data_IF_918268552292
#
_entry.id   IF_918268552292
#
_cell.length_a   1.000
_cell.length_b   1.000
_cell.length_c   1.000
_cell.angle_alpha   90.00
_cell.angle_beta   90.00
_cell.angle_gamma   90.00
#
_symmetry.space_group_name_H-M   'P 1'
#
loop_
_entity.id
_entity.type
_entity.pdbx_description
1 polymer ?
#
# COMPACT_ATOMS: atom_id res chain seq x y z
N UNK A 1 3.55 -4.31 -25.45
CA UNK A 1 2.59 -4.27 -26.28
C UNK A 1 3.08 -2.71 -26.76
N UNK A 2 2.94 -1.68 -26.28
CA UNK A 2 3.27 -0.06 -26.05
C UNK A 2 4.70 -0.21 -26.93
N UNK A 3 5.50 -1.07 -25.88
CA UNK A 3 6.86 -1.01 -26.12
C UNK A 3 7.40 -1.64 -27.51
N UNK A 4 6.61 -2.46 -28.18
CA UNK A 4 6.65 -2.88 -29.71
C UNK A 4 6.00 -2.40 -30.80
N UNK A 5 4.73 -2.19 -30.73
CA UNK A 5 3.99 -1.28 -31.53
C UNK A 5 4.22 0.22 -31.71
N UNK A 6 4.85 0.86 -30.75
CA UNK A 6 5.07 2.25 -30.93
C UNK A 6 6.27 2.45 -30.47
N UNK A 7 7.16 1.56 -29.90
CA UNK A 7 8.81 2.29 -29.72
C UNK A 7 9.60 1.22 -30.16
N UNK A 8 8.85 0.23 -31.24
CA UNK A 8 9.92 -0.45 -32.19
C UNK A 8 10.79 -1.55 -31.21
N UNK A 9 10.70 -1.85 -29.98
CA UNK A 9 11.74 -2.14 -29.47
C UNK A 9 11.04 -3.42 -29.61
N UNK A 10 12.41 -4.76 -29.60
CA UNK A 10 11.94 -5.87 -30.10
C UNK A 10 11.71 -6.93 -28.32
N UNK A 11 10.65 -8.01 -28.52
CA UNK A 11 10.22 -8.28 -27.24
C UNK A 11 11.60 -8.94 -26.28
N UNK A 12 12.51 -9.53 -27.06
CA UNK A 12 14.06 -9.66 -26.71
C UNK A 12 14.19 -9.16 -25.97
N UNK A 13 14.36 -7.74 -26.26
CA UNK A 13 14.88 -6.45 -25.53
C UNK A 13 14.24 -6.13 -24.56
N UNK A 14 12.72 -6.35 -24.37
CA UNK A 14 12.15 -5.71 -23.19
C UNK A 14 12.85 -6.09 -21.39
N UNK A 15 13.35 -6.95 -21.55
CA UNK A 15 13.46 -7.38 -19.96
C UNK A 15 14.62 -6.08 -19.06
N UNK A 16 15.86 -5.71 -20.19
CA UNK A 16 16.51 -4.69 -19.55
C UNK A 16 15.63 -3.17 -19.33
N UNK A 17 14.73 -2.70 -19.74
CA UNK A 17 13.50 -1.62 -19.46
C UNK A 17 12.51 -2.01 -18.40
N UNK A 18 12.40 -3.06 -18.30
CA UNK A 18 12.11 -3.20 -16.76
C UNK A 18 12.52 -3.42 -15.96
N UNK A 19 14.20 -4.36 -15.99
CA UNK A 19 14.74 -4.43 -14.97
C UNK A 19 15.55 -2.86 -14.25
N UNK A 20 16.07 -1.83 -15.52
CA UNK A 20 16.06 -0.55 -15.05
C UNK A 20 15.48 0.00 -14.47
N UNK A 21 13.99 0.15 -14.75
CA UNK A 21 12.90 0.74 -14.63
C UNK A 21 12.16 -0.09 -12.81
N UNK A 22 12.42 -1.28 -12.38
CA UNK A 22 12.21 -1.45 -11.03
C UNK A 22 13.12 -1.39 -10.35
N UNK A 23 14.80 -1.04 -10.65
CA UNK A 23 15.79 -0.75 -9.94
C UNK A 23 15.00 0.60 -9.22
N UNK A 24 15.23 1.42 -10.16
CA UNK A 24 14.88 2.91 -9.86
C UNK A 24 13.81 3.13 -9.31
N UNK A 25 12.78 2.45 -9.59
CA UNK A 25 11.78 2.36 -8.74
C UNK A 25 11.66 2.24 -7.59
N UNK A 26 12.75 0.56 -6.56
CA UNK A 26 12.66 0.36 -5.88
C UNK A 26 13.56 1.14 -4.99
N UNK A 27 14.78 1.62 -5.61
CA UNK A 27 15.51 2.91 -5.32
C UNK A 27 14.68 4.46 -4.27
N UNK A 28 14.26 4.73 -5.73
CA UNK A 28 13.62 6.03 -5.69
C UNK A 28 12.44 6.19 -4.52
N UNK A 29 11.72 4.93 -4.47
CA UNK A 29 10.52 4.99 -3.50
C UNK A 29 11.19 5.25 -1.61
N UNK A 30 12.04 4.21 -0.90
CA UNK A 30 12.74 4.00 0.07
C UNK A 30 13.04 5.87 0.73
N UNK A 31 12.99 6.57 0.21
CA UNK A 31 12.76 8.14 0.67
C UNK A 31 11.88 8.42 1.23
N UNK A 32 10.88 8.37 0.45
CA UNK A 32 9.51 8.71 0.67
C UNK A 32 8.77 7.72 1.71
N UNK A 33 8.47 6.15 1.82
CA UNK A 33 8.35 5.91 2.66
C UNK A 33 9.11 6.00 4.62
N UNK A 34 10.61 6.73 4.14
CA UNK A 34 10.92 6.49 5.76
C UNK A 34 10.57 8.57 5.84
N UNK A 35 10.35 9.00 4.51
CA UNK A 35 9.33 10.56 5.21
C UNK A 35 8.17 10.72 5.60
N UNK A 36 7.81 9.44 4.79
CA UNK A 36 5.95 9.46 5.52
C UNK A 36 6.04 8.51 6.72
N UNK A 37 6.71 7.86 7.06
CA UNK A 37 7.00 7.14 8.63
C UNK A 37 7.29 8.16 9.53
N UNK A 38 8.63 8.74 9.18
CA UNK A 38 9.28 9.91 10.01
C UNK A 38 8.08 10.86 10.49
N UNK A 39 7.60 11.33 9.57
CA UNK A 39 7.08 12.77 9.49
C UNK A 39 5.59 12.10 9.74
N UNK A 40 5.35 11.41 10.12
CA UNK A 40 3.40 11.30 9.94
C UNK A 40 2.65 11.65 8.79
N UNK A 41 3.11 11.42 8.04
CA UNK A 41 2.31 12.02 6.64
C UNK A 41 2.22 11.05 5.53
N UNK A 42 1.98 9.70 6.04
CA UNK A 42 2.06 8.46 5.22
C UNK A 42 0.56 8.68 4.01
N UNK A 43 -0.78 9.40 4.62
CA UNK A 43 -1.57 9.90 3.38
C UNK A 43 -0.51 10.67 3.04
N UNK A 44 -0.19 12.09 2.89
CA UNK A 44 0.57 12.35 1.46
C UNK A 44 1.53 11.83 0.45
N UNK A 45 2.21 11.07 1.20
CA UNK A 45 2.12 10.30 0.18
C UNK A 45 1.98 9.05 -0.52
N UNK A 46 1.19 8.66 0.15
CA UNK A 46 0.21 8.13 -1.13
C UNK A 46 -1.04 8.02 -1.46
N UNK A 47 -1.04 9.90 -1.43
CA UNK A 47 -1.50 10.95 -2.84
C UNK A 47 -1.14 11.08 -3.11
N UNK A 48 0.41 11.57 -3.23
CA UNK A 48 1.52 11.39 -3.92
C UNK A 48 1.43 10.36 -4.96
N UNK A 49 1.94 9.19 -4.58
CA UNK A 49 2.31 8.32 -5.15
C UNK A 49 1.07 7.85 -6.62
N UNK A 50 -0.29 8.06 -6.00
CA UNK A 50 -1.45 8.02 -6.66
C UNK A 50 -1.05 8.67 -7.71
N UNK A 51 -1.00 10.74 -7.39
CA UNK A 51 -0.81 10.98 -8.31
C UNK A 51 0.32 11.53 -9.39
N UNK A 52 1.34 10.53 -9.27
CA UNK A 52 2.52 10.07 -10.21
C UNK A 52 2.17 8.77 -10.72
N UNK A 53 1.32 8.04 -10.83
CA UNK A 53 0.87 7.09 -11.55
C UNK A 53 -0.19 7.71 -12.27
N UNK A 54 -1.23 8.40 -11.76
CA UNK A 54 -2.25 8.97 -12.67
C UNK A 54 -1.25 9.80 -14.10
N UNK A 55 -0.36 10.44 -13.35
CA UNK A 55 0.22 11.42 -14.22
C UNK A 55 1.19 10.77 -15.38
N UNK A 56 1.91 9.15 -15.00
CA UNK A 56 2.95 8.27 -15.94
C UNK A 56 1.95 7.83 -16.47
N UNK A 57 0.14 7.52 -16.56
CA UNK A 57 -0.89 7.24 -17.42
C UNK A 57 -0.96 8.26 -18.54
N UNK A 58 -1.11 9.72 -18.22
CA UNK A 58 -1.21 10.43 -18.78
C UNK A 58 -0.38 10.50 -19.55
N UNK A 59 0.69 10.39 -19.19
CA UNK A 59 2.57 10.79 -19.99
C UNK A 59 2.25 9.64 -21.16
N UNK A 60 2.09 8.30 -21.33
CA UNK A 60 1.90 7.08 -21.61
C UNK A 60 0.61 7.53 -23.24
N UNK A 61 -0.40 8.01 -22.68
CA UNK A 61 -1.16 8.38 -23.22
C UNK A 61 -1.09 9.69 -24.22
N UNK A 62 -0.36 10.66 -24.06
CA UNK A 62 0.36 11.79 -25.03
C UNK A 62 1.59 11.54 -25.57
N UNK A 63 2.44 10.81 -24.80
CA UNK A 63 3.81 10.88 -25.28
C UNK A 63 4.17 8.86 -25.52
N UNK A 64 3.44 8.41 -25.73
CA UNK A 64 3.72 6.91 -26.11
C UNK A 64 3.87 6.77 -27.61
N UNK A 65 4.54 7.23 -28.37
CA UNK A 65 4.64 6.88 -29.71
C UNK A 65 6.37 7.71 -29.76
N UNK A 66 7.14 7.64 -28.76
CA UNK A 66 8.58 7.33 -28.64
C UNK A 66 9.29 6.00 -27.82
N UNK A 67 10.13 5.30 -28.41
CA UNK A 67 10.77 4.22 -27.31
C UNK A 67 11.45 5.01 -26.14
N UNK A 68 11.63 6.15 -26.15
CA UNK A 68 12.72 7.10 -24.78
C UNK A 68 11.61 7.39 -24.37
N UNK A 69 10.75 8.04 -24.44
CA UNK A 69 9.34 8.70 -23.95
C UNK A 69 8.59 7.79 -23.38
N UNK A 70 8.17 6.39 -23.56
CA UNK A 70 7.48 5.09 -22.96
C UNK A 70 8.66 4.70 -22.23
N UNK A 71 10.40 4.38 -22.67
CA UNK A 71 11.25 4.29 -21.25
C UNK A 71 11.06 5.21 -20.11
N UNK A 72 11.02 6.41 -20.29
CA UNK A 72 11.01 7.37 -19.19
C UNK A 72 10.00 7.35 -18.61
N UNK A 73 8.81 6.92 -19.19
CA UNK A 73 7.06 6.71 -18.67
C UNK A 73 7.40 5.61 -17.52
N UNK A 74 7.92 4.66 -18.24
CA UNK A 74 8.06 3.32 -17.31
C UNK A 74 8.92 3.49 -16.08
N UNK A 75 9.88 4.06 -15.91
CA UNK A 75 10.29 4.66 -15.01
C UNK A 75 9.34 4.97 -13.93
N UNK A 76 8.56 6.69 -14.32
CA UNK A 76 8.10 6.94 -13.63
C UNK A 76 6.53 6.25 -13.16
N UNK A 77 6.18 5.10 -13.34
CA UNK A 77 5.20 4.22 -13.44
C UNK A 77 5.62 3.61 -12.42
N UNK A 78 6.96 2.62 -12.47
CA UNK A 78 7.61 1.73 -11.89
C UNK A 78 7.91 2.62 -10.47
N UNK A 79 8.18 3.83 -10.29
CA UNK A 79 8.37 4.66 -9.56
C UNK A 79 7.19 4.77 -8.24
N UNK A 80 6.11 5.12 -8.39
CA UNK A 80 4.85 5.17 -8.46
C UNK A 80 4.02 3.60 -7.55
N UNK A 81 4.59 2.79 -8.68
CA UNK A 81 3.98 1.48 -8.36
C UNK A 81 4.79 0.81 -7.09
N UNK A 82 5.86 0.96 -7.19
CA UNK A 82 6.82 -0.02 -5.95
C UNK A 82 6.20 0.60 -5.03
N UNK A 83 6.27 2.53 -4.99
CA UNK A 83 5.51 2.95 -3.50
C UNK A 83 4.30 2.72 -3.14
N UNK A 84 3.57 2.74 -4.11
CA UNK A 84 2.12 1.49 -3.63
C UNK A 84 2.17 0.76 -3.15
N UNK A 85 3.31 -0.61 -3.66
CA UNK A 85 2.78 -1.82 -3.49
C UNK A 85 4.25 -2.10 -1.94
N UNK A 86 4.43 -0.98 -1.49
CA UNK A 86 5.42 -0.75 -0.19
C UNK A 86 3.95 -0.49 0.61
N UNK A 87 3.67 0.55 0.47
CA UNK A 87 2.70 1.67 1.74
C UNK A 87 1.34 1.08 1.58
N UNK A 88 0.46 0.23 1.01
CA UNK A 88 -0.51 -0.54 0.62
C UNK A 88 -0.75 -1.40 2.08
N UNK A 89 0.16 -2.46 1.73
CA UNK A 89 -0.19 -3.39 2.93
C UNK A 89 0.28 -2.75 4.39
N UNK A 90 1.27 -1.54 4.30
CA UNK A 90 1.48 -1.22 5.51
C UNK A 90 0.28 -0.74 6.41
N UNK A 91 -0.52 0.15 5.41
CA UNK A 91 -1.63 0.72 5.58
C UNK A 91 -3.04 -0.18 6.21
N UNK A 92 -2.96 -1.42 5.24
CA UNK A 92 -3.78 -2.42 5.76
C UNK A 92 -3.77 -2.99 6.95
N UNK A 93 -2.32 -3.01 6.98
CA UNK A 93 -2.04 -3.59 8.85
C UNK A 93 -2.08 -2.94 9.50
N UNK A 94 -1.84 -1.51 9.28
CA UNK A 94 -2.08 0.05 10.34
C UNK A 94 -3.93 0.31 11.00
N UNK A 95 -4.70 -0.05 9.56
CA UNK A 95 -6.11 0.15 9.75
C UNK A 95 -6.70 -1.14 10.41
N UNK A 96 -6.25 -2.11 10.43
CA UNK A 96 -6.94 -3.99 10.82
C UNK A 96 -6.94 -4.19 12.08
N UNK A 97 -8.21 -4.39 12.61
CA UNK A 97 -8.46 -4.44 14.25
C UNK A 97 -6.76 -5.26 14.61
N UNK A 98 -6.72 -4.83 16.16
CA UNK A 98 -6.03 -5.86 16.58
C UNK A 98 -6.21 -7.41 16.69
N UNK A 99 -5.30 -8.24 16.70
CA UNK A 99 -5.49 -9.41 16.32
C UNK A 99 -6.25 -10.13 14.96
N UNK A 100 -6.73 -9.44 14.22
CA UNK A 100 -7.27 -9.10 13.15
C UNK A 100 -6.42 -8.91 11.74
N UNK A 101 -5.57 -9.17 11.91
CA UNK A 101 -4.13 -8.36 11.12
C UNK A 101 -3.98 -9.52 9.76
N UNK A 102 -3.85 -10.97 10.13
CA UNK A 102 -4.26 -11.89 8.96
C UNK A 102 -5.21 -11.97 8.09
N UNK A 103 -6.30 -11.77 8.74
CA UNK A 103 -6.77 -11.38 7.71
C UNK A 103 -7.46 -10.27 7.00
N UNK A 104 -6.96 -9.44 7.32
CA UNK A 104 -7.43 -8.41 6.97
C UNK A 104 -6.54 -8.42 5.72
N UNK A 105 -5.04 -9.31 5.48
CA UNK A 105 -3.92 -9.14 4.50
C UNK A 105 -4.29 -10.71 3.90
N UNK A 106 -5.29 -11.24 4.25
CA UNK A 106 -5.90 -12.40 3.54
C UNK A 106 -6.67 -11.81 2.39
N UNK A 107 -7.77 -10.62 3.00
CA UNK A 107 -8.62 -9.98 1.83
C UNK A 107 -7.80 -9.24 1.32
N UNK A 108 -6.62 -8.09 1.72
CA UNK A 108 -6.08 -7.39 1.02
C UNK A 108 -5.60 -8.02 -0.40
N UNK A 109 -4.54 -9.19 0.04
CA UNK A 109 -3.90 -10.02 -0.81
C UNK A 109 -4.86 -10.24 -2.06
N UNK A 110 -6.61 -11.29 -1.87
CA UNK A 110 -7.30 -11.55 -2.62
C UNK A 110 -8.01 -10.55 -3.61
N UNK A 111 -7.72 -9.28 -2.91
CA UNK A 111 -8.62 -8.09 -3.59
C UNK A 111 -7.57 -7.95 -4.57
N UNK A 112 -5.86 -8.00 -4.36
CA UNK A 112 -5.32 -7.28 -4.81
C UNK A 112 -5.00 -8.82 -6.94
N UNK A 113 -5.41 -9.74 -6.72
CA UNK A 113 -5.22 -10.75 -7.34
C UNK A 113 -6.54 -10.75 -8.45
N UNK A 114 -7.49 -10.62 -7.59
CA UNK A 114 -8.82 -10.06 -8.25
C UNK A 114 -9.04 -9.01 -9.31
N UNK A 115 -8.66 -7.69 -8.72
CA UNK A 115 -8.16 -6.74 -9.53
C UNK A 115 -7.35 -6.78 -10.81
N UNK A 116 -6.45 -7.79 -10.27
CA UNK A 116 -5.30 -7.84 -11.19
C UNK A 116 -6.08 -8.86 -12.24
N UNK A 117 -6.50 -9.86 -12.25
CA UNK A 117 -7.14 -10.75 -13.47
C UNK A 117 -8.71 -9.70 -14.05
N UNK A 118 -9.02 -8.95 -13.58
CA UNK A 118 -9.88 -8.22 -14.02
C UNK A 118 -9.50 -6.77 -14.68
N UNK A 119 -8.10 -6.28 -14.37
CA UNK A 119 -7.35 -5.58 -14.77
C UNK A 119 -7.27 -6.10 -16.15
N UNK A 120 -6.65 -7.12 -16.17
CA UNK A 120 -5.94 -7.89 -17.73
C UNK A 120 -6.96 -7.90 -18.43
N UNK A 121 -8.28 -8.73 -17.89
CA UNK A 121 -9.60 -8.70 -18.79
C UNK A 121 -9.86 -7.59 -19.44
N UNK A 122 -10.10 -6.45 -18.68
CA UNK A 122 -10.54 -5.30 -18.42
C UNK A 122 -9.47 -4.31 -19.83
N UNK A 123 -8.00 -4.57 -19.42
CA UNK A 123 -6.71 -4.04 -20.69
C UNK A 123 -7.24 -4.67 -21.93
N UNK A 124 -7.51 -5.90 -21.97
CA UNK A 124 -7.26 -7.07 -23.15
C UNK A 124 -8.75 -5.67 -24.09
N UNK A 125 -9.63 -5.74 -23.25
CA UNK A 125 -10.83 -5.45 -23.79
C UNK A 125 -10.62 -4.15 -24.26
N UNK A 126 -10.44 -2.91 -23.36
CA UNK A 126 -10.34 -1.68 -24.06
C UNK A 126 -8.57 -1.44 -25.18
N UNK A 127 -7.73 -2.36 -24.89
CA UNK A 127 -6.82 -2.66 -26.12
C UNK A 127 -7.89 -2.89 -27.36
N UNK A 128 -8.50 -3.92 -27.67
CA UNK A 128 -9.78 -4.17 -28.81
C UNK A 128 -10.12 -2.92 -29.39
N UNK A 129 -10.38 -1.85 -28.45
CA UNK A 129 -11.14 -0.39 -28.88
C UNK A 129 -10.33 0.38 -30.00
N UNK A 130 -9.01 0.70 -29.40
CA UNK A 130 -8.27 1.41 -30.00
C UNK A 130 -6.91 1.34 -29.62
N UNK A 131 -6.16 0.01 -29.14
CA UNK A 131 -5.29 -0.27 -29.06
C UNK A 131 -4.68 0.42 -27.33
N UNK A 132 -3.51 0.52 -27.58
CA UNK A 132 -2.76 1.16 -26.29
C UNK A 132 -2.97 2.52 -25.56
N UNK A 133 -3.12 3.67 -26.29
CA UNK A 133 -3.93 5.09 -26.15
C UNK A 133 -5.47 4.82 -25.09
N UNK A 134 -6.23 3.91 -25.78
CA UNK A 134 -7.19 3.38 -25.19
C UNK A 134 -6.91 2.80 -23.79
N UNK A 135 -6.28 1.86 -23.45
CA UNK A 135 -5.64 1.24 -22.11
C UNK A 135 -5.30 2.52 -21.47
N UNK A 136 -4.23 3.16 -21.88
CA UNK A 136 -3.17 4.42 -21.02
C UNK A 136 -4.62 5.21 -20.70
N UNK A 137 -5.68 5.96 -21.73
CA UNK A 137 -7.01 6.76 -21.11
C UNK A 137 -7.73 6.13 -19.78
N UNK A 138 -8.33 4.60 -19.96
CA UNK A 138 -9.16 4.25 -19.07
C UNK A 138 -7.79 3.89 -17.47
N UNK A 139 -6.57 3.93 -17.48
CA UNK A 139 -6.07 3.44 -16.54
C UNK A 139 -5.73 4.44 -15.93
N UNK A 140 -5.76 5.99 -16.43
CA UNK A 140 -5.80 6.96 -15.88
C UNK A 140 -7.10 7.77 -15.41
N UNK A 141 -8.39 7.71 -15.75
CA UNK A 141 -9.58 7.43 -15.43
C UNK A 141 -9.73 6.47 -14.31
N UNK A 142 -9.34 5.37 -13.90
CA UNK A 142 -9.47 4.50 -12.79
C UNK A 142 -8.29 5.45 -11.81
N UNK A 143 -7.44 5.65 -12.23
CA UNK A 143 -6.30 5.93 -11.27
C UNK A 143 -6.98 7.66 -10.43
N UNK A 144 -7.27 8.38 -11.70
CA UNK A 144 -7.62 9.68 -10.96
C UNK A 144 -9.38 9.49 -10.28
N UNK A 145 -9.80 8.25 -10.35
CA UNK A 145 -11.06 8.06 -9.49
C UNK A 145 -10.56 7.71 -8.24
N UNK A 146 -9.72 6.36 -8.43
CA UNK A 146 -8.75 6.49 -7.00
C UNK A 146 -8.44 7.35 -6.14
N UNK A 147 -7.55 8.69 -6.86
CA UNK A 147 -7.14 9.76 -6.24
C UNK A 147 -7.90 10.46 -5.36
N UNK A 148 -9.18 10.55 -6.04
CA UNK A 148 -10.31 11.20 -5.40
C UNK A 148 -10.90 10.63 -4.42
N UNK A 149 -11.15 9.02 -4.01
CA UNK A 149 -11.19 8.33 -2.93
C UNK A 149 -10.06 8.15 -1.93
N UNK A 150 -8.87 8.74 -2.33
CA UNK A 150 -7.25 8.83 -1.79
C UNK A 150 -7.18 9.93 -0.97
N UNK A 151 -7.95 11.03 -1.26
CA UNK A 151 -8.42 12.41 -1.26
C UNK A 151 -9.31 12.21 0.45
N UNK A 152 -10.00 12.10 0.25
CA UNK A 152 -11.14 11.71 1.27
C UNK A 152 -10.80 10.65 2.17
N UNK A 153 -9.52 9.98 2.49
CA UNK A 153 -9.53 9.22 3.23
C UNK A 153 -8.94 10.00 4.85
N UNK A 154 -9.41 9.22 5.77
CA UNK A 154 -8.70 9.68 7.37
C UNK A 154 -7.40 9.82 7.27
N UNK A 155 -6.33 10.01 8.03
CA UNK A 155 -5.07 9.84 8.33
C UNK A 155 -4.90 8.62 8.78
N UNK A 156 -3.80 7.88 8.29
CA UNK A 156 -4.04 6.67 8.91
C UNK A 156 -3.51 6.42 10.77
N UNK A 157 -3.73 5.45 11.27
CA UNK A 157 -2.86 5.92 12.51
C UNK A 157 -1.62 4.77 12.58
N UNK A 158 -0.86 5.60 13.02
CA UNK A 158 0.73 5.95 13.52
C UNK A 158 0.74 4.65 14.82
N UNK A 159 0.52 3.47 14.75
CA UNK A 159 0.38 2.82 15.81
C UNK A 159 0.93 1.03 15.41
N UNK A 160 1.85 0.49 16.84
CA UNK A 160 2.55 -0.57 16.48
C UNK A 160 1.70 -1.55 16.99
N UNK A 161 1.18 -2.78 16.72
CA UNK A 161 0.78 -3.77 16.70
C UNK A 161 1.38 -5.06 17.52
N UNK A 162 1.62 -4.97 18.54
CA UNK A 162 2.19 -5.67 20.04
C UNK A 162 1.47 -7.22 20.51
N UNK A 163 1.73 -8.28 20.11
CA UNK A 163 1.46 -9.52 21.16
C UNK A 163 1.83 -9.86 22.35
N UNK A 164 1.09 -9.85 23.37
CA UNK A 164 1.34 -9.89 24.50
C UNK A 164 0.90 -11.30 25.10
N UNK A 165 2.02 -12.39 25.62
CA UNK A 165 1.63 -13.64 26.19
C UNK A 165 0.80 -13.17 27.84
N UNK A 166 -0.27 -14.10 28.12
CA UNK A 166 -0.98 -13.85 29.59
C UNK A 166 -0.34 -15.08 30.22
N UNK A 167 -0.46 -14.74 31.53
CA UNK A 167 -0.49 -15.82 32.37
C UNK A 167 -2.22 -16.50 32.55
N UNK A 168 -2.33 -17.88 32.65
CA UNK A 168 -3.92 -18.27 32.90
C UNK A 168 -4.68 -17.80 33.91
N UNK A 169 -4.15 -17.45 34.79
CA UNK A 169 -4.39 -16.14 35.77
C UNK A 169 -5.22 -14.68 35.13
N UNK A 170 -4.50 -13.81 34.58
CA UNK A 170 -4.99 -12.64 33.53
C UNK A 170 -6.02 -12.90 32.91
N UNK A 171 -6.53 -14.31 32.89
CA UNK A 171 -7.85 -14.47 32.09
C UNK A 171 -8.86 -14.47 33.03
N UNK A 172 -8.85 -14.75 33.98
CA UNK A 172 -9.99 -14.64 34.84
C UNK A 172 -10.83 -13.33 35.58
N UNK A 173 -9.55 -12.71 35.60
CA UNK A 173 -9.59 -11.07 35.65
C UNK A 173 -9.31 -10.21 34.45
N UNK A 174 -10.33 -9.59 34.15
CA UNK A 174 -10.12 -8.40 33.43
C UNK A 174 -10.11 -7.23 33.38
N UNK A 175 -10.27 -6.82 34.51
CA UNK A 175 -9.95 -5.59 35.22
C UNK A 175 -8.69 -4.53 34.45
N UNK A 176 -7.77 -5.28 34.21
CA UNK A 176 -6.71 -4.62 33.81
C UNK A 176 -6.82 -4.36 32.66
N UNK A 177 -7.21 -5.02 31.60
CA UNK A 177 -7.88 -4.59 30.16
C UNK A 177 -8.59 -3.42 29.95
N UNK A 178 -9.50 -2.78 30.61
CA UNK A 178 -9.59 -1.63 30.80
C UNK A 178 -8.74 -0.67 31.48
N UNK A 179 -8.30 -0.88 32.39
CA UNK A 179 -7.27 0.02 32.79
C UNK A 179 -6.17 0.08 31.16
N UNK A 180 -5.60 -0.78 30.73
CA UNK A 180 -4.30 -0.75 29.83
C UNK A 180 -5.58 -0.24 28.33
N UNK A 181 -6.38 -0.34 28.30
CA UNK A 181 -7.27 0.72 27.45
C UNK A 181 -7.48 1.64 27.61
N UNK A 182 -7.73 2.17 28.69
CA UNK A 182 -7.66 3.70 28.94
C UNK A 182 -6.18 4.10 29.43
N UNK A 183 -4.96 3.86 28.92
CA UNK A 183 -3.39 4.28 28.87
C UNK A 183 -3.95 5.24 27.81
N UNK A 184 -2.75 5.96 27.88
CA UNK A 184 -2.12 7.04 26.96
C UNK A 184 -2.05 6.62 26.27
N UNK A 185 -1.84 7.06 24.48
CA UNK A 185 -1.22 6.13 23.53
C UNK A 185 -1.49 4.60 23.14
N UNK A 186 -2.35 3.91 23.78
CA UNK A 186 -3.15 2.81 23.60
C UNK A 186 -4.25 2.90 23.11
N UNK A 187 -4.07 1.92 21.65
CA UNK A 187 -5.62 2.58 20.80
C UNK A 187 -7.20 1.38 20.54
N UNK A 188 -6.19 0.50 21.05
CA UNK A 188 -7.01 -0.49 21.26
C UNK A 188 -6.20 -1.73 21.82
N UNK A 189 -7.07 -2.49 22.52
CA UNK A 189 -6.64 -3.96 23.13
C UNK A 189 -7.90 -4.88 22.70
N UNK A 190 -7.21 -6.30 22.60
CA UNK A 190 -8.27 -7.44 22.13
C UNK A 190 -7.27 -8.15 22.96
N UNK A 191 -8.52 -8.94 24.26
CA UNK A 191 -8.05 -10.20 24.60
C UNK A 191 -8.20 -11.65 23.75
N UNK A 192 -7.53 -12.11 23.33
CA UNK A 192 -7.91 -13.42 22.65
C UNK A 192 -7.73 -15.00 23.62
N UNK A 193 -8.67 -15.28 23.71
CA UNK A 193 -8.63 -16.09 25.28
C UNK A 193 -8.15 -17.13 24.77
N UNK A 194 -7.94 -18.41 23.06
CA UNK A 194 -7.95 -18.88 22.97
C UNK A 194 -6.21 -19.16 22.40
N UNK A 195 -5.99 -18.01 22.35
CA UNK A 195 -4.40 -17.87 22.61
C UNK A 195 -3.96 -17.66 23.70
N UNK A 196 -4.26 -17.01 24.75
CA UNK A 196 -3.97 -16.53 26.03
C UNK A 196 -3.11 -15.90 25.74
N UNK A 197 -3.26 -14.83 24.86
CA UNK A 197 -2.93 -13.53 24.62
C UNK A 197 -3.70 -12.27 24.71
N UNK A 198 -2.92 -11.12 24.65
CA UNK A 198 -3.42 -9.70 24.31
C UNK A 198 -2.85 -9.00 23.33
N UNK A 199 -3.62 -8.67 22.18
CA UNK A 199 -3.33 -8.24 20.98
C UNK A 199 -3.60 -6.27 21.34
N UNK A 200 -2.45 -5.24 21.41
CA UNK A 200 -2.40 -3.76 21.99
C UNK A 200 -1.64 -3.14 21.16
N UNK A 201 -2.51 -2.25 20.24
CA UNK A 201 -2.44 -1.36 19.27
C UNK A 201 -2.29 0.28 20.55
N UNK A 202 -0.42 0.37 20.04
CA UNK A 202 -0.31 1.29 20.84
C UNK A 202 1.01 2.68 19.84
N UNK A 203 0.55 3.73 20.76
CA UNK A 203 1.35 5.17 19.81
C UNK A 203 2.32 4.71 20.54
N UNK A 204 4.02 4.20 19.60
CA UNK A 204 5.22 4.12 20.56
C UNK A 204 5.97 5.61 20.65
N UNK A 205 5.30 6.50 20.63
CA UNK A 205 5.72 8.53 21.02
C UNK A 205 4.96 8.13 21.73
N UNK A 206 4.15 7.67 22.27
CA UNK A 206 3.45 8.42 23.49
C UNK A 206 3.48 7.17 24.77
N UNK A 207 3.50 5.96 24.42
CA UNK A 207 3.91 4.71 25.49
C UNK A 207 4.71 3.57 24.54
N UNK A 208 5.28 3.29 25.87
CA UNK A 208 6.47 2.07 25.41
C UNK A 208 5.92 0.34 25.77
N UNK A 209 6.72 -0.66 25.01
CA UNK A 209 6.13 -1.97 25.38
C UNK A 209 6.29 -2.24 26.90
N UNK A 210 7.29 -1.08 27.40
CA UNK A 210 7.23 -1.74 29.20
C UNK A 210 6.51 -1.16 30.10
N UNK A 211 5.57 -0.05 29.65
CA UNK A 211 4.31 0.34 30.00
C UNK A 211 3.12 -0.45 29.91
N UNK A 212 3.11 -1.03 28.94
CA UNK A 212 1.99 -2.11 28.17
C UNK A 212 2.17 -2.98 29.31
N UNK A 213 3.73 -3.86 29.46
CA UNK A 213 3.69 -5.25 30.32
C UNK A 213 3.67 -5.19 31.43
N UNK A 214 3.62 -3.66 32.18
CA UNK A 214 3.43 -3.35 33.84
C UNK A 214 1.89 -3.27 33.81
N UNK A 215 0.72 -3.36 33.11
CA UNK A 215 -0.19 -4.01 33.00
C UNK A 215 -0.62 -5.57 33.06
N UNK A 216 0.16 -6.25 32.80
CA UNK A 216 0.01 -7.73 32.11
C UNK A 216 0.26 -8.78 33.34
#
# INVERSE_FOLDING_TARGET
LALVEQGGLPKEEHWWVYLISLFIGFFSMVPFIIYGEKKRQMKRVFIGAISVLLFSELFFWWFGQSLILLIIGTVIFFTAFNLLEATLPSLVSKEAPAGGKGTAMGVYSTSQFLGAAVGGMLGGWLFSLGGAPVVFAGCAALAALWLVFAANMQEPPYVTSMRFLLSPAALQDTQWLQALSSQAGVKEAVLVAEEVAVYVKFDTQVTDRATVEAYL
#
